data_IF_031086786240
#
_entry.id   IF_031086786240
#
_cell.length_a   1.000
_cell.length_b   1.000
_cell.length_c   1.000
_cell.angle_alpha   90.00
_cell.angle_beta   90.00
_cell.angle_gamma   90.00
#
_symmetry.space_group_name_H-M   'P 1'
#
loop_
_entity.id
_entity.type
_entity.pdbx_description
1 polymer ?
#
# COMPACT_ATOMS: atom_id res chain seq x y z
N UNK A 1 2.59 -7.64 35.00
CA UNK A 1 3.06 -8.46 34.14
C UNK A 1 3.68 -7.15 32.80
N UNK A 2 5.21 -6.70 32.80
CA UNK A 2 5.61 -5.68 32.12
C UNK A 2 5.02 -5.61 30.91
N UNK A 3 4.35 -5.11 30.02
CA UNK A 3 4.20 -5.15 29.02
C UNK A 3 4.91 -3.79 28.29
N UNK A 4 5.47 -4.48 26.91
CA UNK A 4 6.24 -3.78 26.07
C UNK A 4 4.66 -1.88 25.87
N UNK A 5 5.75 -1.00 26.35
CA UNK A 5 4.87 0.57 25.97
C UNK A 5 4.89 0.60 24.23
N UNK A 6 3.66 0.49 23.63
CA UNK A 6 4.09 0.81 22.14
C UNK A 6 3.53 2.58 22.18
N UNK A 7 2.89 3.01 22.84
CA UNK A 7 2.42 4.63 23.10
C UNK A 7 2.73 5.26 24.51
N UNK A 8 3.32 6.14 24.48
CA UNK A 8 4.16 7.31 25.20
C UNK A 8 2.59 7.73 26.09
N UNK A 9 2.66 8.20 27.26
CA UNK A 9 2.08 9.18 27.80
C UNK A 9 1.76 10.35 27.21
N UNK A 10 3.04 11.09 26.77
CA UNK A 10 3.24 12.01 25.46
C UNK A 10 1.90 11.75 24.48
N UNK A 11 2.09 11.04 23.82
CA UNK A 11 1.66 10.18 22.68
C UNK A 11 0.16 10.51 22.66
N UNK A 12 0.05 9.83 24.01
CA UNK A 12 -1.82 9.95 24.25
C UNK A 12 -2.31 10.88 24.37
N UNK A 13 -1.87 12.08 24.77
CA UNK A 13 -2.27 13.40 25.37
C UNK A 13 -2.00 13.95 24.33
N UNK A 14 -1.42 13.43 23.09
CA UNK A 14 -1.54 14.14 21.51
C UNK A 14 -2.83 13.93 21.25
N UNK A 15 -3.36 13.21 21.42
CA UNK A 15 -4.36 12.09 20.60
C UNK A 15 -5.80 13.35 20.68
N UNK A 16 -6.28 13.86 21.72
CA UNK A 16 -7.17 14.61 22.01
C UNK A 16 -7.16 16.17 21.73
N UNK A 17 -6.10 16.50 21.14
CA UNK A 17 -5.41 17.32 20.25
C UNK A 17 -5.49 17.36 19.06
N UNK A 18 -5.33 15.99 18.37
CA UNK A 18 -5.55 16.43 17.01
C UNK A 18 -6.64 16.64 16.27
N UNK A 19 -6.56 17.56 15.08
CA UNK A 19 -7.70 17.77 14.39
C UNK A 19 -7.43 17.70 12.92
N UNK A 20 -7.82 16.29 12.23
CA UNK A 20 -7.78 16.28 10.84
C UNK A 20 -8.05 17.72 9.87
N UNK A 21 -7.14 17.92 8.96
CA UNK A 21 -7.02 19.07 8.05
C UNK A 21 -6.51 18.56 6.78
N UNK A 22 -7.62 18.93 6.24
CA UNK A 22 -7.29 18.49 4.54
C UNK A 22 -8.11 19.78 3.98
N UNK A 23 -7.37 20.29 2.58
CA UNK A 23 -8.20 21.09 1.64
C UNK A 23 -7.88 20.05 0.07
N UNK A 24 -8.88 20.10 -0.09
CA UNK A 24 -9.07 19.38 -1.83
C UNK A 24 -8.64 21.12 -2.65
N UNK A 25 -7.89 20.55 -3.74
CA UNK A 25 -7.41 21.36 -4.80
C UNK A 25 -7.47 20.51 -6.42
N UNK A 26 -7.98 19.70 -6.27
CA UNK A 26 -8.11 18.57 -7.50
C UNK A 26 -9.34 19.29 -8.11
N UNK A 27 -9.16 19.73 -9.01
CA UNK A 27 -10.40 20.48 -10.13
C UNK A 27 -11.47 19.15 -10.34
N UNK A 28 -10.65 18.28 -10.59
CA UNK A 28 -11.75 16.73 -10.60
C UNK A 28 -12.60 16.39 -9.66
N UNK A 29 -11.80 16.57 -8.08
CA UNK A 29 -12.60 16.23 -7.00
C UNK A 29 -13.74 17.41 -6.52
N UNK A 30 -13.34 18.68 -6.69
CA UNK A 30 -14.08 19.96 -6.75
C UNK A 30 -15.53 19.99 -7.23
N UNK A 31 -15.37 19.79 -8.50
CA UNK A 31 -16.24 20.10 -9.88
C UNK A 31 -17.12 18.79 -10.16
N UNK A 32 -16.81 17.56 -10.17
CA UNK A 32 -17.23 16.28 -10.28
C UNK A 32 -17.28 15.46 -8.82
N UNK A 33 -16.63 15.09 -8.23
CA UNK A 33 -16.82 14.12 -6.95
C UNK A 33 -17.01 14.99 -5.87
N UNK A 34 -17.24 16.06 -5.77
CA UNK A 34 -17.95 16.77 -4.47
C UNK A 34 -19.37 16.70 -4.58
N UNK A 35 -19.66 16.87 -5.80
CA UNK A 35 -21.17 17.75 -6.26
C UNK A 35 -22.00 15.80 -6.35
N UNK A 36 -20.76 14.56 -6.99
CA UNK A 36 -21.58 13.45 -6.75
C UNK A 36 -21.93 13.02 -5.50
N UNK A 37 -20.53 12.95 -4.23
CA UNK A 37 -20.66 12.56 -3.31
C UNK A 37 -21.82 13.21 -2.07
N UNK A 38 -21.85 14.88 -2.44
CA UNK A 38 -22.59 15.73 -1.67
C UNK A 38 -24.72 14.99 -2.20
N UNK A 39 -24.91 14.56 -3.60
CA UNK A 39 -26.19 13.35 -4.17
C UNK A 39 -25.73 12.40 -3.07
N UNK A 40 -25.27 11.79 -3.08
CA UNK A 40 -25.15 10.05 -2.81
C UNK A 40 -25.22 10.23 -1.33
N UNK A 41 -24.71 11.10 -0.26
CA UNK A 41 -24.86 10.89 1.15
C UNK A 41 -26.51 11.64 1.32
N UNK A 42 -27.07 12.12 0.36
CA UNK A 42 -28.61 12.55 0.91
C UNK A 42 -29.12 11.54 0.56
N UNK A 43 -28.61 9.97 -0.17
CA UNK A 43 -29.60 8.95 -0.08
C UNK A 43 -29.45 8.05 1.02
N UNK A 44 -28.51 7.92 1.50
CA UNK A 44 -27.85 7.57 2.71
C UNK A 44 -28.60 7.75 4.36
N UNK A 45 -29.89 7.07 4.75
CA UNK A 45 -30.42 6.90 6.31
C UNK A 45 -29.73 7.85 6.90
N UNK A 46 -30.23 8.29 8.00
CA UNK A 46 -29.97 9.70 8.96
C UNK A 46 -29.44 8.49 9.85
N UNK A 47 -30.29 7.57 10.14
CA UNK A 47 -29.64 6.71 11.25
C UNK A 47 -28.13 5.89 11.09
N UNK A 48 -28.00 5.92 9.57
CA UNK A 48 -26.72 5.54 9.72
C UNK A 48 -25.35 6.27 9.89
N UNK A 49 -24.83 5.47 11.36
CA UNK A 49 -23.26 6.46 11.59
C UNK A 49 -22.56 6.02 10.58
N UNK A 50 -21.33 7.35 10.91
CA UNK A 50 -20.40 7.11 9.69
C UNK A 50 -19.64 6.33 10.03
N UNK A 51 -19.54 6.07 11.19
CA UNK A 51 -18.87 4.77 11.40
C UNK A 51 -19.07 3.61 11.20
N UNK A 52 -20.06 3.23 10.55
CA UNK A 52 -20.82 1.93 9.97
C UNK A 52 -20.88 2.30 8.71
N UNK A 53 -21.10 3.53 8.25
CA UNK A 53 -20.25 3.58 6.25
C UNK A 53 -18.78 3.00 6.64
N UNK A 54 -18.20 3.52 7.14
CA UNK A 54 -16.47 2.60 7.09
C UNK A 54 -16.25 1.90 7.08
N UNK A 55 -17.12 1.50 8.32
CA UNK A 55 -16.97 -0.27 8.68
C UNK A 55 -17.26 -1.13 7.44
N UNK A 56 -18.62 -0.97 6.90
CA UNK A 56 -19.53 -1.81 5.65
C UNK A 56 -18.21 -1.64 4.67
N UNK A 57 -17.79 -0.56 4.49
CA UNK A 57 -17.15 -0.59 3.22
C UNK A 57 -15.60 -1.46 3.08
N UNK A 58 -14.74 -1.53 4.47
CA UNK A 58 -13.97 -2.17 4.85
C UNK A 58 -14.04 -3.62 4.46
N UNK A 59 -15.64 -3.72 5.16
CA UNK A 59 -16.07 -5.14 5.02
C UNK A 59 -15.87 -5.48 3.41
N UNK A 60 -16.73 -5.08 2.75
CA UNK A 60 -16.18 -5.30 1.08
C UNK A 60 -14.97 -5.04 0.57
N UNK A 61 -14.43 -4.10 0.82
CA UNK A 61 -13.30 -4.62 0.57
C UNK A 61 -12.45 -5.99 1.11
N UNK A 62 -12.36 -6.21 1.86
CA UNK A 62 -12.21 -7.94 2.56
C UNK A 62 -12.97 -8.89 2.05
N UNK A 63 -14.34 -8.93 1.38
CA UNK A 63 -14.93 -10.30 0.45
C UNK A 63 -14.35 -9.92 -0.86
N UNK A 64 -13.87 -8.62 -0.93
CA UNK A 64 -13.94 -8.90 -2.38
C UNK A 64 -11.84 -9.55 -2.59
N UNK A 65 -11.74 -9.18 -2.02
CA UNK A 65 -10.53 -9.62 -1.31
C UNK A 65 -10.25 -11.33 -1.43
N UNK A 66 -11.54 -11.66 -0.30
CA UNK A 66 -11.46 -12.97 -0.01
C UNK A 66 -12.38 -14.03 -1.69
N UNK A 67 -13.03 -13.09 -2.28
CA UNK A 67 -13.10 -13.61 -3.45
C UNK A 67 -12.69 -13.79 -4.38
N UNK A 68 -11.12 -12.71 -5.08
CA UNK A 68 -10.48 -12.65 -5.82
C UNK A 68 -9.56 -14.28 -4.98
N UNK A 69 -9.07 -14.54 -4.12
CA UNK A 69 -8.19 -15.34 -3.72
C UNK A 69 -8.92 -16.21 -3.38
N UNK A 70 -10.22 -16.58 -3.32
CA UNK A 70 -11.16 -17.86 -3.56
C UNK A 70 -11.17 -18.30 -5.55
N UNK A 71 -10.89 -17.32 -6.09
CA UNK A 71 -11.31 -17.77 -7.34
C UNK A 71 -9.97 -17.90 -8.82
N UNK A 72 -9.08 -17.08 -7.96
CA UNK A 72 -8.07 -16.89 -8.46
C UNK A 72 -6.77 -17.11 -7.35
N UNK A 73 -6.69 -18.17 -7.13
CA UNK A 73 -5.83 -18.88 -5.92
C UNK A 73 -4.57 -17.97 -6.59
N UNK A 74 -3.52 -18.71 -7.25
CA UNK A 74 -2.43 -18.69 -7.60
C UNK A 74 -2.12 -16.90 -8.11
N UNK A 75 -2.95 -16.33 -8.62
CA UNK A 75 -3.33 -14.98 -9.07
C UNK A 75 -2.65 -15.63 -10.54
N UNK A 76 -2.88 -16.36 -11.33
CA UNK A 76 -2.75 -17.06 -13.07
C UNK A 76 -3.59 -16.66 -13.58
N UNK A 77 -4.61 -15.65 -13.39
CA UNK A 77 -6.06 -15.51 -14.32
C UNK A 77 -5.63 -14.18 -15.45
N UNK A 78 -4.32 -13.56 -15.29
CA UNK A 78 -3.65 -12.97 -15.95
C UNK A 78 -2.49 -13.63 -17.02
N UNK A 79 -1.62 -14.82 -16.45
CA UNK A 79 -1.21 -15.38 -17.02
C UNK A 79 -1.19 -16.91 -18.19
N UNK A 80 -2.23 -17.47 -17.77
CA UNK A 80 -2.39 -18.67 -18.89
C UNK A 80 -2.88 -18.52 -20.32
N UNK A 81 -3.79 -17.56 -20.33
CA UNK A 81 -4.42 -17.57 -21.67
C UNK A 81 -3.27 -17.27 -23.05
N UNK A 82 -2.15 -16.30 -22.06
CA UNK A 82 -1.40 -16.27 -23.09
C UNK A 82 -0.22 -17.02 -23.32
N UNK A 83 -0.18 -17.90 -22.96
CA UNK A 83 1.62 -19.08 -22.86
C UNK A 83 0.95 -19.61 -24.60
N UNK A 84 -0.35 -20.04 -25.04
CA UNK A 84 -0.65 -20.78 -26.17
C UNK A 84 -0.17 -19.21 -27.35
N UNK A 85 -0.65 -18.50 -27.48
CA UNK A 85 -0.56 -17.14 -28.38
C UNK A 85 0.59 -17.10 -28.37
N UNK A 86 1.45 -16.55 -27.53
CA UNK A 86 2.78 -16.17 -27.62
C UNK A 86 4.15 -17.33 -28.28
N UNK A 87 3.65 -18.54 -27.80
CA UNK A 87 4.53 -19.56 -27.79
C UNK A 87 4.43 -19.48 -29.39
N UNK A 88 2.95 -19.76 -29.86
CA UNK A 88 3.13 -19.99 -31.62
C UNK A 88 3.21 -18.97 -31.83
N UNK A 89 3.59 -17.38 -31.91
CA UNK A 89 3.82 -16.39 -32.80
C UNK A 89 5.80 -16.24 -32.53
N UNK A 90 6.00 -16.38 -31.31
CA UNK A 90 7.16 -16.00 -30.91
C UNK A 90 8.58 -17.05 -30.35
N UNK A 91 8.20 -18.13 -30.22
CA UNK A 91 8.69 -19.16 -29.60
C UNK A 91 8.74 -19.38 -28.27
N UNK A 92 9.85 -20.32 -27.71
CA UNK A 92 9.77 -20.50 -26.02
C UNK A 92 10.82 -19.64 -25.64
N UNK A 93 11.81 -18.83 -26.33
CA UNK A 93 12.69 -17.95 -25.13
C UNK A 93 11.87 -16.77 -24.79
N UNK A 94 11.21 -16.27 -25.75
CA UNK A 94 10.29 -14.91 -25.62
C UNK A 94 9.20 -15.15 -24.42
N UNK A 95 8.75 -16.52 -24.63
CA UNK A 95 7.45 -17.04 -23.66
C UNK A 95 8.51 -17.05 -21.92
N UNK A 96 9.48 -17.12 -21.74
CA UNK A 96 10.69 -17.38 -20.41
C UNK A 96 10.75 -16.28 -20.38
N UNK A 97 11.48 -15.51 -21.01
CA UNK A 97 12.01 -13.89 -20.92
C UNK A 97 10.11 -13.17 -20.24
N UNK A 98 9.27 -13.21 -20.91
CA UNK A 98 7.54 -12.83 -20.48
C UNK A 98 7.59 -13.37 -19.02
N UNK A 99 7.62 -14.31 -18.64
CA UNK A 99 7.43 -15.14 -17.79
C UNK A 99 8.11 -14.57 -16.61
N UNK A 100 9.48 -14.50 -16.35
CA UNK A 100 10.41 -13.30 -15.67
C UNK A 100 9.63 -11.98 -15.33
N UNK A 101 9.35 -11.68 -16.36
CA UNK A 101 8.77 -10.39 -16.08
C UNK A 101 7.41 -10.24 -15.88
N UNK A 102 6.83 -10.88 -15.46
CA UNK A 102 5.33 -10.94 -14.79
C UNK A 102 5.05 -11.29 -13.67
N UNK A 103 5.91 -12.27 -12.97
CA UNK A 103 6.95 -12.18 -11.50
C UNK A 103 6.37 -11.21 -10.55
N UNK A 104 7.21 -10.21 -11.52
CA UNK A 104 7.66 -8.75 -10.67
C UNK A 104 6.86 -7.47 -11.14
N UNK A 105 6.57 -7.86 -12.52
CA UNK A 105 5.25 -6.65 -12.70
C UNK A 105 4.01 -6.67 -11.39
N UNK A 106 3.65 -7.62 -10.96
CA UNK A 106 2.12 -7.49 -10.07
C UNK A 106 2.96 -7.25 -8.68
N UNK A 107 4.14 -7.66 -8.44
CA UNK A 107 4.95 -6.88 -7.45
C UNK A 107 5.17 -6.24 -7.29
N UNK A 108 5.41 -4.94 -8.21
CA UNK A 108 5.99 -3.72 -8.47
C UNK A 108 4.77 -2.78 -8.42
N UNK A 109 3.36 -3.48 -9.02
CA UNK A 109 2.89 -2.62 -9.38
C UNK A 109 2.13 -2.72 -7.40
N UNK A 110 2.21 -3.43 -7.14
CA UNK A 110 2.13 -3.66 -5.53
C UNK A 110 2.66 -2.80 -4.65
N UNK A 111 3.86 -2.85 -4.57
CA UNK A 111 5.12 -1.66 -3.69
C UNK A 111 4.59 -0.58 -4.56
N UNK A 112 4.09 -0.25 -5.60
CA UNK A 112 3.70 1.33 -5.58
C UNK A 112 2.50 1.79 -5.65
N UNK A 113 1.62 0.84 -5.15
CA UNK A 113 0.33 1.34 -4.88
C UNK A 113 0.43 1.61 -3.30
N UNK A 114 1.33 0.76 -2.36
CA UNK A 114 1.61 0.81 -1.14
C UNK A 114 2.79 2.74 -0.64
N UNK A 115 4.01 2.22 -2.05
CA UNK A 115 4.44 4.10 -1.91
C UNK A 115 3.54 5.28 -1.81
N UNK A 116 2.66 4.84 -2.79
CA UNK A 116 1.52 6.23 -3.14
C UNK A 116 1.04 6.65 -1.74
N UNK A 117 0.02 5.21 -1.12
CA UNK A 117 -0.57 5.18 0.50
C UNK A 117 0.43 5.78 1.17
N UNK A 118 1.63 5.22 1.31
CA UNK A 118 2.93 6.44 2.34
C UNK A 118 3.36 7.54 2.09
N UNK A 119 3.29 7.51 1.09
CA UNK A 119 4.14 9.09 0.54
C UNK A 119 2.87 10.21 0.84
N UNK A 120 1.60 10.07 0.71
CA UNK A 120 0.23 10.87 1.11
C UNK A 120 0.26 11.01 2.42
N UNK A 121 0.56 10.32 3.15
CA UNK A 121 0.82 10.08 5.12
C UNK A 121 1.86 11.08 5.34
N UNK A 122 2.64 10.85 4.48
CA UNK A 122 4.41 12.01 4.69
C UNK A 122 4.15 13.22 4.62
N UNK A 123 3.54 13.47 3.19
CA UNK A 123 3.25 14.29 3.15
C UNK A 123 1.95 15.29 4.18
N UNK A 124 1.33 14.60 4.81
CA UNK A 124 0.52 15.08 5.72
C UNK A 124 1.27 15.59 6.94
N UNK A 125 2.63 14.64 7.31
CA UNK A 125 3.01 15.14 8.46
C UNK A 125 4.05 16.81 8.21
N UNK A 126 4.03 16.52 6.96
CA UNK A 126 5.44 17.92 6.67
C UNK A 126 4.94 19.17 6.58
N UNK A 127 3.52 18.80 5.90
CA UNK A 127 2.65 20.22 5.47
C UNK A 127 1.88 20.64 6.31
N UNK A 128 1.38 19.66 7.29
CA UNK A 128 0.31 19.93 8.23
C UNK A 128 -1.07 19.96 7.55
N UNK A 129 -1.26 19.58 6.07
CA UNK A 129 -2.15 20.05 5.09
C UNK A 129 -2.21 18.63 4.15
N UNK A 130 -3.33 17.93 3.82
CA UNK A 130 -3.40 17.18 2.97
C UNK A 130 -3.93 17.93 1.61
N UNK A 131 -2.99 18.11 0.46
CA UNK A 131 -3.46 17.95 -0.94
C UNK A 131 -3.57 16.78 -1.44
N UNK A 132 -5.63 16.42 -1.68
CA UNK A 132 -5.80 15.36 -1.90
C UNK A 132 -5.98 14.69 -3.15
N UNK A 133 -4.63 14.95 -4.05
CA UNK A 133 -4.89 14.86 -5.22
C UNK A 133 -4.11 13.69 -5.06
N UNK A 134 -3.04 12.84 -4.33
CA UNK A 134 -2.34 11.79 -4.65
C UNK A 134 -3.34 10.78 -4.46
N UNK A 135 -4.47 10.40 -3.45
CA UNK A 135 -4.69 9.71 -3.14
C UNK A 135 -6.04 9.04 -4.29
N UNK A 136 -6.71 10.14 -4.51
CA UNK A 136 -7.41 10.30 -6.13
C UNK A 136 -6.83 9.59 -7.37
N UNK A 137 -6.09 10.04 -7.03
CA UNK A 137 -5.85 9.71 -9.06
C UNK A 137 -5.54 8.22 -9.12
N UNK A 138 -5.26 7.60 -7.81
CA UNK A 138 -4.93 6.04 -8.43
C UNK A 138 -6.36 5.42 -8.52
N UNK A 139 -7.21 5.92 -7.68
CA UNK A 139 -8.77 5.38 -8.11
C UNK A 139 -9.79 5.60 -8.81
N UNK A 140 -9.37 7.21 -9.64
CA UNK A 140 -9.51 7.96 -10.82
C UNK A 140 -8.99 6.86 -11.79
N UNK A 141 -7.72 6.47 -12.64
CA UNK A 141 -7.08 6.09 -12.87
C UNK A 141 -7.54 4.48 -13.41
N UNK A 142 -7.92 4.04 -12.27
CA UNK A 142 -8.39 1.98 -11.93
C UNK A 142 -9.88 2.38 -12.12
N UNK A 143 -10.63 3.74 -12.15
CA UNK A 143 -12.14 3.75 -12.49
C UNK A 143 -12.36 3.92 -13.87
N UNK A 144 -11.30 4.45 -14.36
CA UNK A 144 -11.42 4.61 -15.66
C UNK A 144 -10.55 3.51 -16.83
N UNK A 145 -10.01 3.18 -16.26
CA UNK A 145 -10.20 1.16 -16.81
C UNK A 145 -11.40 0.71 -16.71
N UNK A 146 -12.20 0.88 -15.54
CA UNK A 146 -13.25 -0.48 -15.49
C UNK A 146 -13.76 0.56 -15.68
N UNK A 147 -14.51 1.90 -16.39
CA UNK A 147 -15.54 2.29 -17.35
C UNK A 147 -15.11 1.91 -19.01
N UNK A 148 -13.52 1.72 -19.28
CA UNK A 148 -13.02 1.11 -20.60
C UNK A 148 -13.75 0.09 -20.87
N UNK A 149 -13.38 -0.95 -19.43
CA UNK A 149 -13.86 -2.01 -19.76
C UNK A 149 -14.65 -2.37 -20.23
N UNK A 150 -15.98 -1.77 -19.27
CA UNK A 150 -17.53 -2.23 -19.46
C UNK A 150 -17.83 -1.48 -20.43
N UNK A 151 -17.41 -0.59 -21.29
CA UNK A 151 -17.78 -0.11 -22.49
C UNK A 151 -16.95 -1.17 -23.83
N UNK A 152 -15.63 -1.65 -23.72
CA UNK A 152 -15.31 -2.40 -24.78
C UNK A 152 -15.33 -3.91 -24.74
N UNK A 153 -15.72 -4.47 -23.96
CA UNK A 153 -15.87 -6.03 -23.05
C UNK A 153 -14.64 -6.42 -22.21
N UNK A 154 -14.75 -7.40 -21.45
CA UNK A 154 -13.60 -7.86 -20.61
C UNK A 154 -12.68 -8.87 -21.75
N UNK A 155 -13.09 -9.24 -22.82
CA UNK A 155 -12.88 -10.24 -24.21
C UNK A 155 -11.21 -9.28 -24.63
N UNK A 156 -11.44 -8.08 -24.86
CA UNK A 156 -10.49 -7.20 -25.06
C UNK A 156 -9.67 -7.78 -24.31
N UNK A 157 -9.27 -7.36 -23.05
CA UNK A 157 -7.93 -7.88 -21.98
C UNK A 157 -7.12 -8.79 -22.34
N UNK A 158 -7.89 -9.45 -23.61
CA UNK A 158 -7.11 -10.76 -23.89
C UNK A 158 -6.34 -10.57 -25.13
N UNK A 159 -6.95 -9.58 -25.70
CA UNK A 159 -6.39 -9.24 -27.32
C UNK A 159 -4.65 -8.43 -27.27
N UNK A 160 -4.01 -8.92 -28.04
CA UNK A 160 -2.93 -7.38 -28.44
C UNK A 160 -3.60 -6.22 -28.94
N UNK A 161 -3.31 -5.15 -28.28
CA UNK A 161 -3.36 -4.08 -29.16
C UNK A 161 -2.27 -4.02 -30.45
N UNK A 162 -0.96 -3.56 -30.08
CA UNK A 162 -0.09 -3.98 -31.44
C UNK A 162 0.67 -5.21 -31.04
N UNK A 163 0.74 -5.66 -32.48
CA UNK A 163 1.93 -6.77 -32.12
C UNK A 163 2.21 -7.71 -30.64
N UNK A 164 3.35 -7.74 -29.95
CA UNK A 164 3.56 -8.24 -28.79
C UNK A 164 2.81 -6.89 -27.64
N UNK A 165 2.11 -5.92 -28.00
CA UNK A 165 1.85 -5.31 -26.77
C UNK A 165 0.61 -5.37 -26.55
N UNK A 166 0.28 -5.84 -24.71
CA UNK A 166 -1.46 -5.78 -24.78
C UNK A 166 -1.42 -4.76 -23.90
N UNK A 167 -2.80 -5.02 -23.61
CA UNK A 167 -3.70 -4.15 -22.67
C UNK A 167 -3.19 -3.89 -21.20
N UNK A 168 -2.78 -4.81 -20.81
CA UNK A 168 -2.07 -5.21 -19.30
C UNK A 168 -0.90 -4.56 -19.21
N UNK A 169 -0.01 -4.49 -20.22
CA UNK A 169 1.52 -3.57 -20.76
C UNK A 169 0.59 -2.07 -20.16
N UNK A 170 0.12 -1.68 -20.73
CA UNK A 170 -0.55 -0.23 -21.01
C UNK A 170 -1.10 0.03 -20.09
N UNK A 171 -1.62 -1.14 -19.22
CA UNK A 171 -1.94 -0.31 -17.49
C UNK A 171 -0.95 -0.28 -16.72
N UNK A 172 0.31 -1.13 -16.68
CA UNK A 172 1.36 -0.82 -16.28
C UNK A 172 2.46 0.29 -16.27
N UNK A 173 2.47 0.36 -17.62
CA UNK A 173 2.58 1.61 -18.20
C UNK A 173 1.91 3.25 -17.71
N UNK A 174 0.68 2.74 -17.86
CA UNK A 174 -0.16 4.06 -17.19
C UNK A 174 0.21 4.09 -15.83
N UNK A 175 -0.06 3.03 -14.56
CA UNK A 175 0.61 3.40 -12.93
C UNK A 175 1.93 3.46 -13.24
N UNK A 176 2.86 3.29 -13.75
CA UNK A 176 4.26 3.47 -13.63
C UNK A 176 4.60 5.09 -14.33
N UNK A 177 3.73 5.22 -15.21
CA UNK A 177 3.21 7.36 -16.13
C UNK A 177 3.08 8.24 -14.61
N UNK A 178 1.96 7.29 -13.92
CA UNK A 178 1.30 8.37 -12.94
C UNK A 178 2.25 8.58 -11.78
N UNK A 179 3.03 7.77 -11.38
CA UNK A 179 3.82 7.65 -10.67
C UNK A 179 5.23 8.73 -10.95
N UNK A 180 5.65 9.03 -11.82
CA UNK A 180 6.59 9.64 -12.13
C UNK A 180 6.22 11.45 -12.92
N UNK A 181 4.78 11.27 -13.32
CA UNK A 181 4.22 12.53 -13.75
C UNK A 181 3.78 12.85 -12.66
N UNK A 182 2.67 12.28 -12.35
CA UNK A 182 1.90 13.09 -11.06
C UNK A 182 2.35 13.02 -9.48
N UNK A 183 2.75 12.15 -9.14
CA UNK A 183 2.80 11.40 -7.78
C UNK A 183 4.08 11.90 -6.93
N UNK A 184 4.93 12.15 -8.44
CA UNK A 184 6.13 12.28 -7.22
C UNK A 184 6.61 13.61 -7.37
N UNK A 185 6.23 14.69 -8.86
CA UNK A 185 6.56 16.02 -8.87
C UNK A 185 5.45 16.76 -8.19
N UNK A 186 4.13 16.07 -7.88
CA UNK A 186 3.51 17.07 -7.41
C UNK A 186 3.22 16.97 -5.57
N UNK A 187 4.22 15.68 -5.24
CA UNK A 187 4.61 15.74 -3.84
C UNK A 187 5.72 16.48 -3.28
N UNK A 188 6.69 17.01 -4.14
CA UNK A 188 7.96 17.18 -4.20
C UNK A 188 7.39 19.14 -4.71
N UNK A 189 6.61 19.82 -5.60
CA UNK A 189 5.72 20.76 -5.53
C UNK A 189 5.28 20.81 -4.32
N UNK A 190 4.61 20.22 -3.32
CA UNK A 190 3.94 20.62 -2.12
C UNK A 190 4.71 20.95 -1.19
N UNK A 191 5.95 19.75 -1.10
CA UNK A 191 6.98 20.75 0.06
C UNK A 191 7.80 21.43 -0.16
N UNK A 192 8.02 21.71 -1.50
CA UNK A 192 9.21 22.85 -2.13
C UNK A 192 7.92 24.22 -1.59
N UNK A 193 6.30 23.99 -1.76
CA UNK A 193 5.52 25.46 -1.52
C UNK A 193 5.68 25.48 0.05
N UNK A 194 5.52 24.80 0.76
CA UNK A 194 5.41 24.40 2.37
C UNK A 194 6.99 24.99 2.71
N UNK A 195 7.99 24.88 2.11
CA UNK A 195 9.04 25.49 2.52
C UNK A 195 9.32 26.54 2.18
N UNK A 196 8.72 27.29 0.54
CA UNK A 196 8.80 28.59 0.68
C UNK A 196 7.65 29.52 1.47
N UNK A 197 6.81 28.91 2.17
CA UNK A 197 5.36 29.58 2.91
C UNK A 197 5.94 29.56 4.62
N UNK A 198 7.08 29.01 4.65
CA UNK A 198 7.62 28.67 6.43
C UNK A 198 6.65 27.82 6.83
N UNK A 199 5.72 27.08 6.35
CA UNK A 199 5.01 25.93 6.93
C UNK A 199 4.83 24.92 7.21
N UNK A 200 6.59 24.85 6.92
CA UNK A 200 6.86 23.20 7.04
C UNK A 200 7.29 22.98 8.78
N UNK A 201 6.44 21.46 8.70
CA UNK A 201 6.88 21.08 10.24
C UNK A 201 8.08 20.96 10.81
N UNK A 202 9.43 20.52 10.03
CA UNK A 202 10.66 20.18 10.62
C UNK A 202 11.26 20.82 9.43
N UNK A 203 12.26 21.56 9.85
CA UNK A 203 13.16 22.40 9.29
C UNK A 203 14.46 21.87 8.72
N UNK A 204 14.94 20.46 9.33
CA UNK A 204 15.81 20.00 8.73
C UNK A 204 15.57 18.46 7.71
N UNK A 205 16.22 18.88 7.12
CA UNK A 205 15.85 17.63 5.67
C UNK A 205 16.38 16.13 6.38
N UNK A 206 17.41 15.91 7.85
CA UNK A 206 17.44 14.53 8.21
C UNK A 206 16.00 14.36 8.89
N UNK A 207 15.24 15.10 9.18
CA UNK A 207 13.81 15.21 9.68
C UNK A 207 12.64 14.55 9.05
N UNK A 208 13.04 15.70 8.11
CA UNK A 208 12.04 15.07 6.85
C UNK A 208 11.57 13.76 5.91
N UNK A 209 13.35 13.34 6.05
CA UNK A 209 13.55 11.81 4.97
C UNK A 209 13.03 10.69 5.97
N UNK A 210 13.60 11.13 7.60
CA UNK A 210 13.30 9.97 8.85
C UNK A 210 12.09 9.13 8.08
N UNK A 211 10.93 9.61 8.19
CA UNK A 211 9.81 8.46 7.96
C UNK A 211 10.63 7.54 6.98
N UNK A 212 10.86 7.97 5.78
CA UNK A 212 10.96 7.12 4.69
C UNK A 212 11.74 6.00 4.93
N UNK A 213 12.55 5.99 5.55
CA UNK A 213 13.51 4.78 6.15
C UNK A 213 13.04 3.65 5.87
N UNK A 214 12.00 3.31 7.53
CA UNK A 214 11.53 1.98 7.16
C UNK A 214 10.30 1.59 6.17
N UNK A 215 9.69 2.18 5.49
CA UNK A 215 9.30 1.48 4.41
C UNK A 215 9.98 1.36 3.31
N UNK A 216 10.88 2.34 2.86
CA UNK A 216 12.43 2.04 1.82
C UNK A 216 13.10 0.74 2.13
N UNK A 217 13.70 0.79 3.47
CA UNK A 217 14.32 -0.73 3.87
C UNK A 217 12.90 -2.12 4.04
N UNK A 218 11.68 -1.97 4.03
CA UNK A 218 10.60 -3.14 3.79
C UNK A 218 10.92 -3.25 2.45
N UNK A 219 10.97 -2.37 1.64
CA UNK A 219 10.47 -2.54 0.13
C UNK A 219 11.58 -3.18 -0.23
N UNK A 220 12.71 -2.74 -0.40
CA UNK A 220 14.53 -3.21 -0.23
C UNK A 220 14.36 -4.93 0.03
N UNK A 221 14.07 -4.80 1.37
CA UNK A 221 13.60 -6.40 2.20
C UNK A 221 12.83 -7.32 1.22
N UNK A 222 11.75 -6.65 0.88
CA UNK A 222 11.07 -7.80 -0.17
C UNK A 222 11.22 -8.27 -1.03
N UNK A 223 12.01 -6.80 -2.00
CA UNK A 223 12.04 -7.42 -3.50
C UNK A 223 13.77 -7.87 -3.47
N UNK A 224 14.21 -7.83 -2.61
CA UNK A 224 15.54 -9.06 -2.21
C UNK A 224 15.33 -10.23 -2.04
N UNK A 225 14.14 -10.24 -1.14
CA UNK A 225 13.74 -11.83 -0.68
C UNK A 225 13.16 -12.31 -2.18
N UNK A 226 12.33 -11.72 -2.48
CA UNK A 226 11.40 -12.27 -4.52
C UNK A 226 12.77 -12.93 -5.24
N UNK A 227 13.96 -11.71 -5.34
CA UNK A 227 14.72 -11.99 -6.60
C UNK A 227 15.81 -12.75 -6.27
N UNK A 228 15.83 -13.40 -4.96
CA UNK A 228 16.97 -14.26 -4.35
C UNK A 228 16.58 -15.35 -3.69
N UNK A 229 14.91 -15.67 -3.55
CA UNK A 229 14.43 -16.55 -3.33
C UNK A 229 15.01 -17.98 -3.69
N UNK A 230 15.38 -18.97 -3.43
CA UNK A 230 15.63 -20.58 -3.65
C UNK A 230 14.75 -21.22 -4.04
N UNK A 231 13.70 -20.92 -3.79
CA UNK A 231 12.09 -21.58 -3.66
C UNK A 231 11.04 -21.01 -5.00
N UNK A 232 11.07 -19.90 -5.29
CA UNK A 232 10.07 -18.97 -6.29
C UNK A 232 9.10 -18.92 -5.18
N UNK A 233 9.41 -18.41 -3.99
CA UNK A 233 8.21 -18.41 -3.18
C UNK A 233 6.91 -17.30 -3.85
N UNK A 234 6.91 -16.57 -4.54
CA UNK A 234 6.05 -15.71 -5.55
C UNK A 234 5.39 -16.43 -6.32
N UNK A 235 5.79 -17.49 -6.77
CA UNK A 235 5.04 -18.60 -7.90
C UNK A 235 4.15 -19.47 -6.92
N UNK A 236 4.89 -20.13 -5.92
CA UNK A 236 3.98 -21.04 -4.74
C UNK A 236 3.25 -20.42 -3.96
N UNK A 237 3.44 -19.47 -3.03
CA UNK A 237 2.77 -18.54 -2.14
C UNK A 237 2.78 -17.19 -2.30
N UNK A 238 2.35 -17.11 -3.43
CA UNK A 238 2.27 -15.20 -3.95
C UNK A 238 0.93 -14.36 -3.11
N UNK A 239 0.16 -15.27 -1.83
CA UNK A 239 -1.11 -14.37 -1.56
C UNK A 239 -0.25 -14.17 -0.11
N UNK A 240 0.65 -15.40 0.53
CA UNK A 240 1.10 -15.26 1.91
C UNK A 240 1.93 -14.55 1.72
N UNK A 241 2.85 -14.15 0.70
CA UNK A 241 3.73 -13.31 0.95
C UNK A 241 3.42 -11.44 0.46
N UNK A 242 2.29 -11.40 -0.36
CA UNK A 242 1.54 -10.66 -0.39
C UNK A 242 1.02 -9.86 0.89
N UNK A 243 0.07 -10.83 1.61
CA UNK A 243 -0.11 -10.11 3.44
C UNK A 243 0.65 -10.05 3.95
N UNK A 244 1.63 -10.88 4.12
CA UNK A 244 2.95 -10.57 4.65
C UNK A 244 3.50 -9.23 4.67
N UNK A 245 4.29 -8.80 3.53
CA UNK A 245 4.68 -7.24 2.97
C UNK A 245 3.83 -6.05 3.33
N UNK A 246 2.03 -6.61 3.57
CA UNK A 246 0.81 -5.59 3.55
C UNK A 246 0.83 -5.21 4.90
N UNK A 247 0.76 -6.68 5.66
CA UNK A 247 0.77 -6.48 7.02
C UNK A 247 2.00 -5.52 7.61
N UNK A 248 3.24 -6.02 7.50
CA UNK A 248 4.30 -5.61 7.74
C UNK A 248 4.24 -3.77 7.58
N UNK A 249 4.10 -3.42 6.12
CA UNK A 249 4.04 -2.09 5.62
C UNK A 249 2.44 -1.35 6.41
N UNK A 250 1.56 -2.29 7.09
CA UNK A 250 0.31 -0.93 8.01
C UNK A 250 0.88 -1.29 9.43
N UNK A 251 1.65 -2.08 9.95
CA UNK A 251 2.34 -1.44 10.81
C UNK A 251 3.25 -0.67 11.11
N UNK A 252 4.10 -0.43 9.79
CA UNK A 252 4.63 1.02 9.83
C UNK A 252 3.95 2.21 9.73
N UNK A 253 3.19 2.16 8.87
CA UNK A 253 2.41 3.18 8.54
C UNK A 253 1.30 3.49 9.93
N UNK A 254 0.90 3.14 10.60
CA UNK A 254 0.28 2.67 12.11
C UNK A 254 1.37 3.57 13.15
N UNK A 255 2.46 3.38 12.96
CA UNK A 255 3.41 3.98 13.91
C UNK A 255 3.68 5.49 13.32
N UNK A 256 3.57 5.17 12.16
CA UNK A 256 3.94 6.72 11.31
C UNK A 256 2.38 8.17 11.78
N UNK A 257 1.28 7.13 11.43
CA UNK A 257 0.06 8.07 11.75
C UNK A 257 0.07 8.10 13.47
N UNK A 258 0.25 7.30 14.28
CA UNK A 258 0.38 7.84 15.63
C UNK A 258 1.36 9.11 16.02
N UNK A 259 2.34 8.81 15.49
CA UNK A 259 3.40 9.80 15.45
C UNK A 259 2.98 11.28 15.24
N UNK A 260 2.15 11.14 13.87
CA UNK A 260 1.60 12.65 13.46
C UNK A 260 0.37 12.94 14.30
N UNK A 261 -0.15 12.01 14.84
CA UNK A 261 -1.69 12.55 15.40
C UNK A 261 -1.27 13.41 16.99
N UNK A 262 0.07 12.63 17.61
CA UNK A 262 0.36 12.58 19.04
C UNK A 262 1.34 14.20 18.96
N UNK A 263 1.97 14.79 17.25
CA UNK A 263 3.01 15.57 16.80
C UNK A 263 4.00 14.89 17.69
N UNK A 264 4.39 13.44 17.46
CA UNK A 264 5.48 13.18 18.38
C UNK A 264 6.91 13.19 16.82
N UNK A 265 8.01 13.20 17.29
CA UNK A 265 9.09 12.68 16.53
C UNK A 265 8.70 11.51 15.78
N UNK A 266 8.92 10.89 14.63
CA UNK A 266 9.13 9.40 14.07
C UNK A 266 10.23 8.58 14.70
N UNK A 267 10.51 7.52 14.73
CA UNK A 267 11.29 6.58 15.12
C UNK A 267 11.69 6.42 14.00
N UNK A 268 13.15 5.95 13.19
CA UNK A 268 13.83 5.63 11.84
C UNK A 268 13.03 4.36 11.41
N UNK A 269 13.47 3.32 12.26
CA UNK A 269 12.90 2.01 12.32
C UNK A 269 12.56 1.77 13.12
N UNK A 270 11.13 0.88 12.56
CA UNK A 270 10.36 -0.33 13.10
C UNK A 270 11.22 -1.62 13.66
N UNK A 271 11.08 -1.59 14.80
CA UNK A 271 11.49 -2.80 15.04
C UNK A 271 11.33 -4.43 14.37
N UNK A 272 9.85 -4.49 13.77
CA UNK A 272 10.05 -5.35 12.87
C UNK A 272 10.40 -5.59 11.84
N UNK A 273 11.87 -4.84 11.10
CA UNK A 273 12.29 -5.05 10.45
C UNK A 273 13.67 -5.56 10.50
N UNK A 274 14.49 -5.76 11.97
CA UNK A 274 15.45 -5.92 12.29
C UNK A 274 15.06 -7.23 11.77
N UNK A 275 14.28 -8.88 12.39
CA UNK A 275 13.99 -9.71 12.29
C UNK A 275 13.84 -10.31 11.14
N UNK A 276 13.11 -9.40 10.17
CA UNK A 276 12.71 -9.14 8.62
C UNK A 276 14.11 -9.02 8.12
N UNK A 277 14.85 -8.48 8.14
CA UNK A 277 16.22 -8.39 7.81
C UNK A 277 17.22 -9.79 7.82
N UNK A 278 17.35 -10.31 9.21
CA UNK A 278 17.52 -11.71 9.59
C UNK A 278 17.23 -12.59 8.84
N UNK A 279 15.66 -12.66 8.49
CA UNK A 279 15.15 -13.88 7.87
C UNK A 279 15.19 -13.65 6.20
N UNK A 280 15.46 -12.75 5.71
CA UNK A 280 16.33 -12.62 4.28
C UNK A 280 17.35 -12.67 4.33
N UNK A 281 18.31 -12.46 5.21
CA UNK A 281 19.94 -12.68 5.11
C UNK A 281 20.16 -14.30 5.36
N UNK A 282 18.88 -14.56 5.94
CA UNK A 282 18.99 -16.24 6.29
C UNK A 282 18.75 -17.28 5.02
N UNK A 283 17.27 -16.88 4.43
CA UNK A 283 17.22 -17.24 2.62
C UNK A 283 18.47 -16.87 1.85
N UNK A 284 19.16 -15.67 1.67
CA UNK A 284 19.86 -15.32 0.76
C UNK A 284 21.06 -16.34 1.36
N UNK A 285 21.53 -16.47 2.71
CA UNK A 285 22.56 -17.69 2.73
C UNK A 285 22.58 -19.05 2.09
N UNK A 286 22.08 -18.53 1.80
CA UNK A 286 21.66 -20.51 1.18
C UNK A 286 20.97 -21.86 2.39
N UNK A 287 21.08 -21.14 3.58
CA UNK A 287 20.82 -22.64 4.79
C UNK A 287 19.53 -22.88 4.85
N UNK A 288 18.76 -22.42 4.37
CA UNK A 288 16.95 -22.34 4.81
C UNK A 288 16.39 -22.79 3.11
N UNK A 289 16.85 -22.82 1.79
CA UNK A 289 16.55 -23.75 0.75
C UNK A 289 14.95 -24.72 0.99
N UNK A 290 15.28 -26.08 1.75
CA UNK A 290 14.22 -26.81 1.89
C UNK A 290 12.86 -26.30 2.31
N UNK A 291 13.32 -25.00 3.56
CA UNK A 291 12.36 -24.82 4.16
C UNK A 291 11.85 -23.23 4.20
N UNK A 292 12.01 -22.91 3.13
CA UNK A 292 11.90 -21.18 2.90
C UNK A 292 10.18 -20.89 2.88
N UNK A 293 9.40 -22.05 3.05
CA UNK A 293 7.92 -21.65 2.21
C UNK A 293 7.47 -21.71 3.78
N UNK A 294 7.92 -22.81 4.92
CA UNK A 294 7.60 -22.77 6.02
C UNK A 294 8.37 -21.61 6.89
N UNK A 295 9.37 -20.67 6.31
CA UNK A 295 9.93 -19.30 6.95
C UNK A 295 8.82 -18.52 6.69
N UNK A 296 8.41 -18.40 5.26
CA UNK A 296 7.66 -17.73 4.95
C UNK A 296 6.39 -17.63 5.95
N UNK A 297 5.62 -18.66 5.69
CA UNK A 297 4.16 -19.41 6.93
C UNK A 297 4.87 -18.23 7.76
N UNK A 298 5.69 -18.78 9.13
CA UNK A 298 5.98 -18.66 10.26
C UNK A 298 6.05 -16.92 10.36
N UNK A 299 7.17 -15.97 9.40
CA UNK A 299 7.36 -14.88 9.62
C UNK A 299 5.91 -14.18 9.35
N UNK A 300 4.77 -14.58 8.83
CA UNK A 300 3.94 -14.04 8.37
C UNK A 300 3.13 -14.03 9.75
N UNK A 301 2.73 -15.42 10.12
CA UNK A 301 2.14 -15.29 11.62
C UNK A 301 2.39 -14.35 12.74
N UNK A 302 3.75 -14.27 12.38
CA UNK A 302 4.87 -13.67 13.84
C UNK A 302 4.51 -11.83 13.29
N UNK A 303 4.48 -11.89 11.83
CA UNK A 303 3.89 -10.12 11.24
C UNK A 303 2.94 -10.08 11.83
N UNK A 304 1.77 -11.02 11.43
CA UNK A 304 0.12 -10.59 11.49
C UNK A 304 0.11 -10.41 13.24
N UNK A 305 0.39 -11.32 14.12
CA UNK A 305 0.18 -11.15 15.37
C UNK A 305 0.88 -9.95 16.11
N UNK A 306 1.95 -9.46 15.79
CA UNK A 306 2.64 -8.08 15.75
C UNK A 306 1.36 -6.96 15.89
N UNK A 307 0.87 -6.97 14.28
CA UNK A 307 0.14 -6.23 14.21
C UNK A 307 -1.24 -5.91 14.63
N UNK A 308 -1.76 -7.08 15.37
CA UNK A 308 -3.11 -7.21 16.16
C UNK A 308 -2.56 -6.83 17.22
N UNK A 309 -1.57 -7.52 18.00
CA UNK A 309 -1.09 -6.82 19.10
C UNK A 309 -0.78 -5.66 19.54
N UNK A 310 0.02 -4.70 18.12
CA UNK A 310 -0.12 -3.61 18.22
C UNK A 310 -0.90 -2.69 18.09
N UNK A 311 -1.84 -3.08 17.42
CA UNK A 311 -3.91 -2.22 16.97
C UNK A 311 -4.40 -2.37 18.66
N UNK A 312 -4.65 -3.59 19.13
CA UNK A 312 -5.03 -3.58 20.46
C UNK A 312 -4.47 -2.58 21.75
N UNK A 313 -3.50 -2.86 21.65
CA UNK A 313 -2.94 -2.39 22.98
C UNK A 313 -2.92 -0.81 22.57
N UNK A 314 -2.89 0.06 21.46
CA UNK A 314 -3.59 1.36 21.23
C UNK A 314 -4.66 1.38 21.03
N UNK A 315 -5.95 1.27 21.07
CA UNK A 315 -6.49 1.24 21.64
C UNK A 315 -7.36 0.86 22.65
N UNK A 316 -6.48 0.29 23.70
CA UNK A 316 -6.97 -0.45 24.77
C UNK A 316 -6.49 1.10 25.87
N UNK A 317 -5.34 1.27 25.05
CA UNK A 317 -4.48 2.31 25.93
C UNK A 317 -5.65 3.69 25.94
N UNK A 318 -5.45 4.21 25.29
CA UNK A 318 -6.79 5.50 24.73
C UNK A 318 -7.57 5.16 25.40
N UNK A 319 -8.67 3.81 25.48
CA UNK A 319 -9.58 3.79 25.92
C UNK A 319 -9.70 4.00 27.40
N UNK A 320 -8.78 3.35 27.89
CA UNK A 320 -8.21 3.50 29.16
C UNK A 320 -8.09 4.94 29.68
N UNK A 321 -7.76 5.78 28.87
CA UNK A 321 -6.99 7.45 29.22
C UNK A 321 -8.39 8.52 29.39
N UNK A 322 -9.46 7.75 28.40
CA UNK A 322 -10.54 8.70 28.09
C UNK A 322 -11.66 8.02 29.21
N UNK A 323 -11.90 6.97 29.88
CA UNK A 323 -12.26 6.66 30.77
C UNK A 323 -11.93 7.35 32.73
N UNK A 324 -10.75 7.56 32.44
CA UNK A 324 -10.26 8.12 33.70
C UNK A 324 -10.11 9.37 33.78
N UNK A 325 -10.49 10.62 32.96
CA UNK A 325 -10.70 11.50 32.65
C UNK A 325 -12.32 12.59 33.00
#
# INVERSE_FOLDING_TARGET
MALYHYVTQEQLSGFDKYKYSAVDSNPLSIYVMHPFWNSVVKILPTWLAPNLITFTGFMFLVLTFTLLSFFDFDFYASGEVNKLCVYDCYGSDVLLMRGEYYKFDFFFIYIYILYSIYTYHTQYIETSFVLMFLFLSLYQTISVVYIITAVVGVEAWYKPVIGIVQYRDLFTVMIVGCLFVVTLPMSLYNVFKAYRNSTLKHSSVYEALLPFFSPVLLFVLSTLWISLSPTDIIEKQPRIFYLMVGTAFSNVTCKLIVCQMSNTRCKPLSLLLLPMTAVVLLVISGVVQHGEITVLYIWTAIVILTHIHYGVSVVSKDTHTQTAN
#
